data_IF_437272441168
#
_entry.id   IF_437272441168
#
_cell.length_a   1.000
_cell.length_b   1.000
_cell.length_c   1.000
_cell.angle_alpha   90.00
_cell.angle_beta   90.00
_cell.angle_gamma   90.00
#
_symmetry.space_group_name_H-M   'P 1'
#
loop_
_entity.id
_entity.type
_entity.pdbx_description
1 polymer ?
#
# COMPACT_ATOMS: atom_id res chain seq x y z
N UNK A 1 -56.37 60.48 -13.60
CA UNK A 1 -56.68 59.92 -12.79
C UNK A 1 -57.31 58.46 -12.08
N UNK A 2 -56.17 57.79 -10.80
CA UNK A 2 -56.67 56.47 -10.53
C UNK A 2 -57.83 56.00 -10.04
N UNK A 3 -57.86 55.24 -10.37
CA UNK A 3 -57.75 53.44 -10.18
C UNK A 3 -57.55 52.95 -8.99
N UNK A 4 -58.24 51.81 -8.72
CA UNK A 4 -59.13 51.32 -7.37
C UNK A 4 -58.65 50.30 -5.99
N UNK A 5 -59.21 50.81 -5.22
CA UNK A 5 -59.32 50.67 -3.43
C UNK A 5 -58.97 48.78 -3.89
N UNK A 6 -57.79 48.08 -3.10
CA UNK A 6 -57.13 46.54 -2.77
C UNK A 6 -57.15 46.65 -1.54
N UNK A 7 -58.29 45.75 -0.75
CA UNK A 7 -57.98 44.89 0.59
C UNK A 7 -57.67 43.86 0.65
N UNK A 8 -56.86 43.40 0.93
CA UNK A 8 -56.15 42.21 1.99
C UNK A 8 -57.15 41.00 1.97
N UNK A 9 -57.06 40.03 2.50
CA UNK A 9 -55.49 39.10 2.84
C UNK A 9 -55.55 37.71 2.60
N UNK A 10 -54.71 36.43 2.00
CA UNK A 10 -54.62 35.37 2.38
C UNK A 10 -53.68 34.51 2.11
N UNK A 11 -52.46 34.24 3.58
CA UNK A 11 -51.41 33.55 3.59
C UNK A 11 -52.11 32.34 3.12
N UNK A 12 -50.72 31.28 2.21
CA UNK A 12 -50.58 30.04 2.12
C UNK A 12 -49.43 29.95 1.42
N UNK A 13 -48.10 29.81 2.20
CA UNK A 13 -46.98 29.68 2.10
C UNK A 13 -46.89 27.85 1.87
N UNK A 14 -46.84 27.27 0.95
CA UNK A 14 -46.37 25.80 1.02
C UNK A 14 -45.14 25.55 0.90
N UNK A 15 -44.86 25.92 2.31
CA UNK A 15 -43.45 25.05 2.47
C UNK A 15 -42.98 23.41 1.95
N UNK A 16 -42.19 23.65 0.77
CA UNK A 16 -41.14 22.82 0.25
C UNK A 16 -40.39 22.30 0.90
N UNK A 17 -40.53 21.30 2.09
CA UNK A 17 -39.28 20.33 1.94
C UNK A 17 -38.51 19.71 1.52
N UNK A 18 -37.14 20.92 0.67
CA UNK A 18 -36.20 19.78 0.19
C UNK A 18 -35.72 18.71 0.80
N UNK A 19 -35.84 18.06 1.02
CA UNK A 19 -35.02 16.76 2.00
C UNK A 19 -33.87 16.28 0.93
N UNK A 20 -32.50 17.14 1.17
CA UNK A 20 -31.08 16.88 0.99
C UNK A 20 -30.97 15.20 1.33
N UNK A 21 -31.24 14.31 0.47
CA UNK A 21 -30.71 12.76 1.10
C UNK A 21 -28.90 13.20 0.72
N UNK A 22 -28.21 13.09 1.81
CA UNK A 22 -26.93 13.29 1.81
C UNK A 22 -26.96 11.64 1.60
N UNK A 23 -26.60 11.18 0.39
CA UNK A 23 -25.59 10.00 -0.03
C UNK A 23 -24.50 9.69 0.67
N UNK A 24 -24.36 8.95 1.50
CA UNK A 24 -23.27 8.41 1.86
C UNK A 24 -22.36 7.06 1.12
N UNK A 25 -21.38 7.86 0.21
CA UNK A 25 -20.89 6.73 -0.63
C UNK A 25 -19.91 6.34 0.14
N UNK A 26 -20.16 5.16 0.61
CA UNK A 26 -19.74 3.64 0.86
C UNK A 26 -17.76 3.49 -0.04
N UNK A 27 -16.94 3.98 0.44
CA UNK A 27 -15.99 3.86 -0.34
C UNK A 27 -15.05 2.32 0.54
N UNK A 28 -15.58 1.62 -0.11
CA UNK A 28 -15.17 0.10 -0.16
C UNK A 28 -13.33 0.02 -0.63
N UNK A 29 -12.52 0.07 0.43
CA UNK A 29 -11.49 0.32 0.06
C UNK A 29 -11.05 -1.09 -0.26
N UNK A 30 -10.62 -1.18 -2.01
CA UNK A 30 -10.94 -2.65 -2.30
C UNK A 30 -8.97 -2.84 -1.84
N UNK A 31 -8.44 -3.97 -1.20
CA UNK A 31 -7.32 -3.88 -1.30
C UNK A 31 -6.68 -5.41 -2.58
N UNK A 32 -5.71 -5.03 -3.19
CA UNK A 32 -5.92 -5.61 -4.22
C UNK A 32 -4.44 -6.77 -4.00
N UNK A 33 -4.98 -8.07 -3.75
CA UNK A 33 -4.40 -8.85 -3.33
C UNK A 33 -3.09 -9.25 -4.45
N UNK A 34 -2.09 -9.77 -4.04
CA UNK A 34 -0.66 -9.92 -4.08
C UNK A 34 -0.48 -11.14 -5.21
N UNK A 35 0.50 -10.69 -6.68
CA UNK A 35 0.27 -11.87 -7.59
C UNK A 35 2.05 -12.48 -7.80
N UNK A 36 2.29 -13.37 -7.51
CA UNK A 36 3.63 -13.53 -7.63
C UNK A 36 3.83 -13.83 -9.51
N UNK A 37 4.68 -13.24 -9.69
CA UNK A 37 4.95 -12.53 -11.03
C UNK A 37 6.15 -12.45 -11.09
N UNK A 38 6.72 -13.37 -12.35
CA UNK A 38 8.19 -13.59 -12.80
C UNK A 38 8.19 -12.41 -14.02
N UNK A 39 9.25 -11.21 -13.70
CA UNK A 39 8.68 -10.09 -14.08
C UNK A 39 10.58 -10.01 -14.67
N UNK A 40 11.31 -10.12 -16.05
CA UNK A 40 12.69 -10.19 -16.36
C UNK A 40 12.79 -8.73 -16.17
N UNK A 41 12.04 -7.89 -16.73
CA UNK A 41 12.47 -6.43 -17.09
C UNK A 41 12.66 -5.89 -15.52
N UNK A 42 12.02 -6.00 -14.49
CA UNK A 42 12.23 -5.63 -13.20
C UNK A 42 12.90 -6.34 -12.80
N UNK A 43 13.46 -7.59 -12.52
CA UNK A 43 14.39 -8.12 -12.21
C UNK A 43 15.54 -7.78 -12.49
N UNK A 44 15.90 -7.24 -13.76
CA UNK A 44 17.61 -6.70 -14.62
C UNK A 44 17.19 -5.43 -13.84
N UNK A 45 16.04 -4.86 -13.83
CA UNK A 45 16.39 -3.44 -13.45
C UNK A 45 16.61 -3.12 -11.49
N UNK A 46 16.18 -4.33 -10.72
CA UNK A 46 16.65 -4.60 -9.35
C UNK A 46 17.83 -5.23 -9.10
N UNK A 47 18.24 -6.21 -10.11
CA UNK A 47 19.87 -6.29 -10.03
C UNK A 47 20.92 -5.08 -10.37
N UNK A 48 20.40 -4.25 -10.73
CA UNK A 48 21.23 -2.72 -11.33
C UNK A 48 21.86 -2.00 -10.49
N UNK A 49 20.08 -1.83 -9.64
CA UNK A 49 20.07 -1.27 -8.21
C UNK A 49 20.99 -1.54 -7.24
N UNK A 50 21.54 -2.87 -7.42
CA UNK A 50 22.74 -3.10 -6.16
C UNK A 50 24.67 -3.82 -6.82
N UNK A 51 25.30 -3.17 -6.10
CA UNK A 51 25.97 -2.32 -6.10
C UNK A 51 27.03 -3.51 -6.24
N UNK A 52 26.26 -5.37 -5.89
CA UNK A 52 27.22 -6.47 -5.93
C UNK A 52 26.99 -7.32 -6.94
N UNK A 53 27.06 -8.47 -7.39
CA UNK A 53 27.23 -10.05 -8.25
C UNK A 53 26.28 -11.17 -7.79
N UNK A 54 25.44 -10.66 -6.27
CA UNK A 54 24.57 -11.15 -5.96
C UNK A 54 23.67 -10.94 -6.63
N UNK A 55 22.52 -12.31 -6.81
CA UNK A 55 21.64 -12.67 -7.65
C UNK A 55 20.33 -11.62 -6.87
N UNK A 56 19.22 -11.25 -7.77
CA UNK A 56 18.01 -10.47 -7.15
C UNK A 56 16.82 -12.11 -7.51
N UNK A 57 16.26 -11.99 -6.32
CA UNK A 57 14.52 -12.78 -6.72
C UNK A 57 13.74 -12.46 -6.14
N UNK A 58 12.29 -11.84 -7.65
CA UNK A 58 11.44 -11.13 -6.92
C UNK A 58 10.20 -12.27 -6.05
N UNK A 59 9.84 -11.60 -5.15
CA UNK A 59 8.93 -12.85 -4.23
C UNK A 59 7.15 -12.51 -4.53
N UNK A 60 7.15 -11.31 -4.80
CA UNK A 60 5.73 -10.72 -5.13
C UNK A 60 5.50 -9.49 -5.47
N UNK A 61 4.64 -8.92 -6.57
CA UNK A 61 4.70 -7.71 -6.95
C UNK A 61 3.08 -7.25 -7.09
N UNK A 62 2.54 -6.40 -6.62
CA UNK A 62 1.66 -5.97 -6.51
C UNK A 62 1.58 -4.54 -7.31
N UNK A 63 0.62 -3.94 -8.41
CA UNK A 63 0.05 -3.09 -8.72
C UNK A 63 0.02 -2.36 -7.69
N UNK A 64 -0.16 -0.72 -7.45
CA UNK A 64 -0.38 0.17 -6.49
C UNK A 64 -0.86 1.41 -6.97
N UNK A 65 -1.84 2.16 -6.08
CA UNK A 65 -2.37 3.74 -6.36
C UNK A 65 -1.92 4.05 -5.01
N UNK A 66 -0.43 4.39 -4.39
CA UNK A 66 0.04 4.82 -3.31
C UNK A 66 -0.13 6.39 -3.22
N UNK A 67 -0.22 7.60 -4.11
CA UNK A 67 -0.29 8.81 -4.18
C UNK A 67 -0.61 9.07 -5.83
N UNK A 68 -1.80 9.77 -5.17
CA UNK A 68 -2.50 10.35 -6.54
C UNK A 68 -1.85 11.35 -7.30
N UNK A 69 -0.40 11.74 -7.23
CA UNK A 69 0.57 12.76 -8.06
C UNK A 69 1.16 11.84 -8.35
N UNK A 70 1.57 10.72 -8.27
CA UNK A 70 3.06 9.97 -8.66
C UNK A 70 2.70 9.50 -10.18
N UNK A 71 3.28 9.78 -11.24
CA UNK A 71 3.46 9.77 -12.86
C UNK A 71 3.85 8.41 -12.91
N UNK A 72 2.99 7.56 -13.81
CA UNK A 72 3.03 6.31 -14.10
C UNK A 72 2.45 5.23 -13.74
N UNK A 73 2.43 3.94 -14.04
CA UNK A 73 2.40 2.75 -12.94
C UNK A 73 3.17 2.46 -11.79
N UNK A 74 2.46 2.41 -10.38
CA UNK A 74 3.39 2.43 -9.03
C UNK A 74 3.44 0.54 -9.20
N UNK A 75 4.70 0.49 -8.53
CA UNK A 75 4.44 -1.38 -7.98
C UNK A 75 5.22 -1.24 -7.03
N UNK A 76 4.52 -2.23 -5.74
CA UNK A 76 5.16 -2.57 -4.34
C UNK A 76 5.84 -3.86 -4.74
N UNK A 77 6.78 -4.19 -4.26
CA UNK A 77 7.83 -5.12 -4.34
C UNK A 77 8.55 -5.71 -3.30
N UNK A 78 8.27 -7.33 -3.13
CA UNK A 78 9.06 -7.58 -2.37
C UNK A 78 10.07 -8.60 -2.83
N UNK A 79 11.36 -8.25 -2.66
CA UNK A 79 12.79 -9.13 -3.43
C UNK A 79 13.28 -9.65 -2.51
N UNK A 80 14.08 -10.65 -2.79
CA UNK A 80 15.43 -11.25 -1.84
C UNK A 80 16.28 -10.68 -2.59
N UNK A 81 17.38 -10.44 -1.88
CA UNK A 81 18.94 -10.27 -2.19
C UNK A 81 19.92 -11.70 -1.68
N UNK A 82 20.67 -12.37 -2.52
CA UNK A 82 20.78 -13.71 -2.17
C UNK A 82 22.24 -13.18 -2.85
N UNK A 83 22.73 -13.24 -1.30
CA UNK A 83 24.38 -13.24 -0.80
C UNK A 83 24.90 -14.80 -0.99
N UNK A 84 25.88 -14.62 -1.05
CA UNK A 84 26.83 -16.20 -0.65
C UNK A 84 26.41 -16.75 0.69
N UNK A 85 26.53 -15.75 1.30
CA UNK A 85 26.43 -16.23 2.96
C UNK A 85 24.95 -15.87 4.06
N UNK A 86 24.18 -14.94 3.16
CA UNK A 86 23.01 -14.70 3.66
C UNK A 86 22.23 -14.35 2.73
N UNK A 87 20.52 -14.62 2.86
CA UNK A 87 19.92 -13.78 2.03
C UNK A 87 19.21 -12.35 2.68
N UNK A 88 18.70 -11.49 2.14
CA UNK A 88 18.10 -10.35 2.40
C UNK A 88 16.55 -10.02 2.17
N UNK A 89 15.19 -9.93 2.55
CA UNK A 89 14.10 -9.46 1.95
C UNK A 89 14.07 -7.96 1.62
N UNK A 90 13.61 -7.28 0.93
CA UNK A 90 13.58 -5.76 0.68
C UNK A 90 11.97 -5.45 0.21
N UNK A 91 11.48 -4.80 0.90
CA UNK A 91 10.43 -4.06 0.32
C UNK A 91 10.80 -2.96 -0.73
N UNK A 92 10.42 -2.59 -1.60
CA UNK A 92 10.97 -1.51 -2.57
C UNK A 92 9.28 -0.59 -3.17
N UNK A 93 9.33 0.72 -3.65
CA UNK A 93 8.31 0.86 -4.33
C UNK A 93 8.88 1.43 -5.47
N UNK A 94 8.19 1.47 -6.57
CA UNK A 94 8.54 1.12 -8.07
C UNK A 94 8.19 2.08 -8.61
N UNK A 95 7.92 3.23 -9.43
CA UNK A 95 6.62 3.85 -10.86
C UNK A 95 7.96 3.86 -11.90
N UNK A 96 6.64 3.80 -13.16
CA UNK A 96 7.20 3.12 -14.26
C UNK A 96 6.61 4.94 -15.29
N UNK A 97 7.21 6.08 -14.97
CA UNK A 97 6.93 6.95 -15.98
C UNK A 97 7.52 6.68 -17.45
N UNK A 98 6.75 7.09 -18.53
CA UNK A 98 6.92 6.71 -19.70
C UNK A 98 7.59 5.54 -19.59
N UNK A 99 7.49 4.51 -19.39
CA UNK A 99 7.71 2.97 -19.38
C UNK A 99 9.07 2.46 -18.74
N UNK A 100 9.92 3.51 -18.11
CA UNK A 100 10.86 3.49 -17.68
C UNK A 100 10.75 3.25 -16.32
N UNK A 101 11.59 2.01 -15.86
CA UNK A 101 11.60 1.95 -14.23
C UNK A 101 11.95 2.72 -13.45
N UNK A 102 11.41 3.31 -12.35
CA UNK A 102 12.24 3.99 -11.77
C UNK A 102 12.20 3.44 -9.66
N UNK A 103 13.44 3.25 -9.07
CA UNK A 103 13.11 3.07 -7.73
C UNK A 103 12.67 4.51 -6.96
N UNK A 104 11.84 4.19 -5.98
CA UNK A 104 11.03 5.28 -5.60
C UNK A 104 11.50 5.61 -4.26
N UNK A 105 11.75 4.34 -3.45
CA UNK A 105 11.76 3.31 -1.96
C UNK A 105 12.34 2.21 -2.00
N UNK A 106 13.45 1.93 -0.81
CA UNK A 106 13.47 0.57 -0.69
C UNK A 106 13.65 0.61 0.59
N UNK A 107 13.41 -0.57 1.75
CA UNK A 107 13.53 -0.34 2.81
C UNK A 107 13.70 -2.11 2.89
N UNK A 108 15.20 -2.17 3.69
CA UNK A 108 15.69 -3.76 4.19
C UNK A 108 14.28 -4.51 5.10
N UNK A 109 13.72 -5.84 4.98
CA UNK A 109 12.48 -6.31 5.91
C UNK A 109 14.08 -7.33 6.64
N UNK A 110 14.88 -7.87 6.59
CA UNK A 110 15.64 -8.46 7.27
C UNK A 110 16.09 -9.86 6.81
N UNK A 111 16.04 -11.02 7.35
CA UNK A 111 16.26 -12.11 7.06
C UNK A 111 14.49 -12.95 6.85
N UNK A 112 13.93 -12.26 7.49
CA UNK A 112 12.42 -12.95 7.73
C UNK A 112 11.66 -13.50 6.29
N UNK A 113 11.61 -14.42 6.35
CA UNK A 113 10.14 -14.46 5.29
C UNK A 113 9.15 -13.97 5.16
N UNK A 114 8.75 -12.93 4.26
CA UNK A 114 8.26 -12.20 4.05
C UNK A 114 6.74 -12.13 2.91
N UNK A 115 5.96 -12.33 3.07
CA UNK A 115 4.69 -12.17 1.96
C UNK A 115 3.74 -10.52 1.90
N UNK A 116 4.23 -9.92 0.32
CA UNK A 116 2.82 -9.17 0.98
C UNK A 116 1.84 -9.17 0.42
N UNK A 117 0.53 -8.86 1.32
CA UNK A 117 -1.20 -9.21 1.85
C UNK A 117 -1.84 -8.46 1.25
N UNK A 118 -1.52 -7.13 1.59
CA UNK A 118 -2.19 -6.22 0.81
C UNK A 118 -1.54 -4.58 0.64
N UNK A 119 -2.27 -3.89 -0.27
CA UNK A 119 -1.79 -2.62 -0.41
C UNK A 119 -3.03 -1.80 -1.00
N UNK A 120 -3.10 -0.69 0.06
CA UNK A 120 -4.34 -0.10 0.02
C UNK A 120 -3.97 1.87 -1.14
N UNK A 121 -4.75 2.32 -1.43
CA UNK A 121 -4.52 3.92 -2.20
C UNK A 121 -4.28 4.61 -1.24
N UNK A 122 -4.22 4.47 0.18
CA UNK A 122 -3.32 5.61 0.92
C UNK A 122 -2.26 5.79 1.50
N UNK A 123 -1.31 4.36 0.23
CA UNK A 123 0.11 3.87 0.77
C UNK A 123 -0.07 3.20 1.58
N UNK A 124 -1.08 2.33 2.36
CA UNK A 124 -0.60 1.45 3.43
C UNK A 124 -0.36 0.12 2.57
N UNK A 125 0.54 -0.44 3.19
CA UNK A 125 1.51 -1.54 2.79
C UNK A 125 1.69 -2.50 4.25
N UNK A 126 0.23 -4.17 4.12
CA UNK A 126 0.59 -4.93 5.27
C UNK A 126 1.11 -5.92 4.44
N UNK A 127 2.41 -6.63 5.52
CA UNK A 127 3.06 -8.13 4.88
C UNK A 127 3.26 -8.85 6.13
N UNK A 128 2.85 -10.39 6.19
CA UNK A 128 3.47 -10.91 6.57
C UNK A 128 4.74 -11.17 6.75
N UNK A 129 5.17 -11.42 8.06
CA UNK A 129 6.22 -11.80 8.05
C UNK A 129 7.03 -12.89 9.14
N UNK A 130 7.64 -13.42 8.76
CA UNK A 130 8.01 -14.86 9.89
C UNK A 130 9.43 -14.45 10.68
N UNK A 131 9.57 -14.42 11.87
CA UNK A 131 10.64 -14.37 12.67
C UNK A 131 11.01 -15.06 13.46
N UNK A 132 12.30 -15.42 13.80
CA UNK A 132 12.70 -16.41 14.48
C UNK A 132 12.15 -16.20 16.23
N UNK A 133 11.28 -17.31 16.99
CA UNK A 133 11.00 -17.62 18.13
C UNK A 133 12.24 -18.00 18.91
N UNK A 134 11.79 -18.17 19.86
CA UNK A 134 12.76 -18.69 21.25
C UNK A 134 13.40 -20.39 21.44
N UNK A 135 12.62 -20.86 20.68
CA UNK A 135 12.79 -22.11 20.40
C UNK A 135 13.22 -22.21 19.12
N UNK A 136 12.95 -21.79 18.32
CA UNK A 136 13.18 -21.73 16.35
C UNK A 136 14.77 -22.06 16.42
N UNK A 137 15.41 -22.99 15.47
CA UNK A 137 16.89 -23.28 14.88
C UNK A 137 16.56 -21.65 14.11
N UNK A 138 18.10 -21.72 14.21
CA UNK A 138 18.70 -20.32 13.30
C UNK A 138 18.11 -20.00 11.69
N UNK A 139 17.85 -21.25 11.35
CA UNK A 139 17.55 -21.28 9.71
C UNK A 139 15.80 -21.26 9.49
N UNK A 140 14.85 -21.14 10.85
CA UNK A 140 13.77 -21.88 10.73
C UNK A 140 12.76 -20.77 11.61
N UNK A 141 12.18 -20.11 10.78
CA UNK A 141 11.66 -19.05 11.80
C UNK A 141 9.98 -19.33 11.65
N UNK A 142 9.65 -19.51 12.84
CA UNK A 142 7.82 -19.92 13.00
C UNK A 142 6.89 -18.78 13.20
N UNK A 143 7.43 -18.01 14.08
CA UNK A 143 6.67 -16.64 14.79
C UNK A 143 6.10 -15.69 13.71
N UNK A 144 4.92 -15.96 13.29
CA UNK A 144 4.11 -15.31 12.39
C UNK A 144 4.20 -14.02 13.01
N UNK A 145 4.32 -12.59 12.41
CA UNK A 145 3.71 -11.60 12.78
C UNK A 145 3.38 -10.42 11.05
N UNK A 146 2.12 -9.70 11.55
CA UNK A 146 1.78 -8.65 10.58
C UNK A 146 2.72 -7.39 10.55
N UNK A 147 3.15 -6.88 9.73
CA UNK A 147 4.23 -5.85 9.78
C UNK A 147 2.83 -4.91 8.96
N UNK A 148 3.25 -3.51 8.82
CA UNK A 148 2.44 -2.31 8.41
C UNK A 148 3.42 -1.23 8.05
N UNK A 149 3.41 -0.73 6.93
CA UNK A 149 4.51 0.26 6.51
C UNK A 149 3.33 0.96 5.65
N UNK A 150 3.77 2.47 6.07
CA UNK A 150 3.12 3.75 4.99
C UNK A 150 4.72 3.72 3.85
N UNK A 151 4.23 3.90 2.46
CA UNK A 151 4.77 4.89 1.46
C UNK A 151 4.12 6.41 1.51
N UNK A 152 4.69 7.26 1.76
CA UNK A 152 4.19 8.91 2.05
C UNK A 152 5.86 9.52 1.52
N UNK A 153 5.39 10.77 0.51
CA UNK A 153 6.60 11.31 0.19
C UNK A 153 7.85 10.87 -0.35
N UNK A 154 8.32 9.79 -0.64
CA UNK A 154 9.10 9.31 -1.45
C UNK A 154 9.56 8.29 -0.43
N UNK A 155 8.95 8.08 0.92
CA UNK A 155 9.78 7.50 1.67
C UNK A 155 9.02 5.87 1.80
N UNK A 156 9.45 4.96 2.44
CA UNK A 156 8.25 3.90 3.17
C UNK A 156 8.62 3.70 5.01
N UNK A 157 8.30 4.06 5.79
CA UNK A 157 8.12 4.20 7.20
C UNK A 157 7.27 2.98 7.57
N UNK A 158 7.98 2.00 8.76
CA UNK A 158 6.98 1.27 9.56
C UNK A 158 6.23 2.27 10.44
N UNK A 159 5.10 1.04 10.49
CA UNK A 159 4.16 1.90 11.39
C UNK A 159 4.59 0.95 12.20
N UNK A 160 4.42 1.14 13.94
CA UNK A 160 4.72 0.61 14.87
C UNK A 160 3.24 -0.52 14.79
N UNK A 161 2.82 -1.26 14.81
CA UNK A 161 2.01 -2.22 14.85
C UNK A 161 2.30 -2.81 16.74
N UNK A 162 1.36 -2.00 17.59
CA UNK A 162 1.15 -2.53 18.95
C UNK A 162 0.68 -4.23 19.07
N UNK A 163 1.44 -5.35 18.39
CA UNK A 163 1.45 -6.97 18.80
C UNK A 163 0.77 -6.82 19.81
N UNK A 164 -0.27 -7.58 19.79
CA UNK A 164 -0.87 -8.02 20.99
C UNK A 164 -0.12 -9.27 21.42
N UNK A 165 0.52 -9.31 22.02
CA UNK A 165 1.40 -10.70 22.56
C UNK A 165 0.08 -11.45 22.89
N UNK A 166 -0.36 -12.41 22.76
CA UNK A 166 -1.22 -13.69 23.11
C UNK A 166 -0.99 -13.90 24.03
N UNK A 167 -1.29 -13.34 25.40
CA UNK A 167 -1.33 -14.02 26.80
C UNK A 167 -1.65 -15.33 26.97
N UNK A 168 -0.07 -15.84 27.63
CA UNK A 168 -0.31 -17.70 27.64
C UNK A 168 -1.46 -18.11 28.31
#
# INVERSE_FOLDING_TARGET
MRYFDDRSPFSKVVSMLFGLSLSVSSFADTAIPPKPLSDPALEAFLQKQIETEEGVQIQSVVKAELEPNLLGEERVVIWTLLGPAYWSNHLSVLSQPNGQWQLLATLSLGGAEATLEAVTSEGLISITAKTPGPDDPVCCPSQQQTLQYRYAKGQLVELKTESKIGKP
#
